data_IF_402218123483
#
_entry.id   IF_402218123483
#
_cell.length_a   1.000
_cell.length_b   1.000
_cell.length_c   1.000
_cell.angle_alpha   90.00
_cell.angle_beta   90.00
_cell.angle_gamma   90.00
#
_symmetry.space_group_name_H-M   'P 1'
#
loop_
_entity.id
_entity.type
_entity.pdbx_description
1 polymer ?
#
# COMPACT_ATOMS: atom_id res chain seq x y z
N UNK A 1 3.19 26.64 -19.94
CA UNK A 1 4.47 25.92 -19.79
C UNK A 1 3.77 24.93 -18.29
N UNK A 2 3.73 23.33 -18.69
CA UNK A 2 3.46 22.84 -17.58
C UNK A 2 5.15 22.53 -17.19
N UNK A 3 5.33 21.99 -15.85
CA UNK A 3 6.43 21.64 -15.31
C UNK A 3 6.34 19.95 -15.72
N UNK A 4 7.51 19.61 -15.61
CA UNK A 4 8.02 18.22 -15.77
C UNK A 4 7.32 17.12 -15.25
N UNK A 5 7.10 16.90 -14.11
CA UNK A 5 6.32 16.87 -12.76
C UNK A 5 5.13 16.41 -12.91
N UNK A 6 4.18 17.66 -13.45
CA UNK A 6 2.95 17.81 -13.78
C UNK A 6 2.51 16.77 -15.49
N UNK A 7 3.39 17.21 -16.54
CA UNK A 7 3.58 15.62 -17.41
C UNK A 7 3.54 14.41 -17.00
N UNK A 8 4.83 13.78 -16.31
CA UNK A 8 4.87 12.74 -15.64
C UNK A 8 3.71 12.41 -14.51
N UNK A 9 3.39 12.99 -13.66
CA UNK A 9 2.17 12.33 -12.95
C UNK A 9 1.00 12.45 -13.61
N UNK A 10 0.61 12.59 -15.21
CA UNK A 10 -0.26 12.16 -15.73
C UNK A 10 -0.30 10.94 -16.40
N UNK A 11 0.97 10.75 -17.24
CA UNK A 11 1.24 9.35 -17.67
C UNK A 11 1.94 8.32 -17.34
N UNK A 12 2.40 8.39 -15.62
CA UNK A 12 2.64 7.38 -15.30
C UNK A 12 2.50 6.38 -15.22
N UNK A 13 2.91 5.13 -14.73
CA UNK A 13 1.51 3.99 -14.34
C UNK A 13 1.38 3.74 -12.96
N UNK A 14 -0.01 3.81 -13.09
CA UNK A 14 -0.34 4.16 -11.57
C UNK A 14 -2.01 3.20 -11.77
N UNK A 15 -1.64 2.65 -10.49
CA UNK A 15 -2.81 1.44 -9.86
C UNK A 15 -4.27 2.30 -9.57
N UNK A 16 -5.31 1.86 -10.52
CA UNK A 16 -6.49 2.34 -9.91
C UNK A 16 -6.98 1.86 -8.37
N UNK A 17 -6.81 2.67 -7.33
CA UNK A 17 -7.04 2.16 -6.60
C UNK A 17 -9.14 1.74 -5.95
N UNK A 18 -9.14 0.67 -5.99
CA UNK A 18 -10.67 -0.17 -5.74
C UNK A 18 -10.98 0.28 -4.39
N UNK A 19 -12.27 -0.06 -3.95
CA UNK A 19 -13.31 0.66 -2.50
C UNK A 19 -11.89 -0.06 -1.41
N UNK A 20 -11.61 0.18 -0.70
CA UNK A 20 -10.64 -0.28 0.63
C UNK A 20 -11.54 -1.05 1.62
N UNK A 21 -10.97 -2.94 1.49
CA UNK A 21 -11.44 -3.73 1.67
C UNK A 21 -11.73 -3.50 3.52
N UNK A 22 -13.00 -3.19 4.17
CA UNK A 22 -13.53 -3.26 5.35
C UNK A 22 -13.60 -4.27 6.16
N UNK A 23 -13.41 -4.22 7.48
CA UNK A 23 -13.34 -5.10 8.40
C UNK A 23 -13.88 -6.41 8.35
N UNK A 24 -15.02 -6.26 7.88
CA UNK A 24 -16.98 -6.97 7.73
C UNK A 24 -16.57 -8.03 6.62
N UNK A 25 -15.76 -7.51 5.40
CA UNK A 25 -15.17 -8.33 4.07
C UNK A 25 -14.35 -8.75 4.31
N UNK A 26 -12.72 -8.50 5.47
CA UNK A 26 -11.94 -9.17 5.45
C UNK A 26 -12.55 -10.09 6.58
N UNK A 27 -13.13 -9.89 7.57
CA UNK A 27 -13.54 -11.46 8.30
C UNK A 27 -14.58 -12.18 7.69
N UNK A 28 -14.89 -11.93 7.16
CA UNK A 28 -15.86 -13.00 5.98
C UNK A 28 -14.72 -13.43 5.09
N UNK A 29 -14.03 -13.25 4.54
CA UNK A 29 -13.37 -14.26 3.57
C UNK A 29 -12.88 -14.37 4.87
N UNK A 30 -11.94 -14.28 5.51
CA UNK A 30 -10.67 -15.26 6.69
C UNK A 30 -11.59 -16.51 7.09
N UNK A 31 -12.92 -16.40 7.19
CA UNK A 31 -13.91 -17.56 8.34
C UNK A 31 -14.42 -18.53 7.02
N UNK A 32 -14.33 -17.99 5.62
CA UNK A 32 -14.42 -18.98 4.37
C UNK A 32 -12.98 -19.91 4.31
N UNK A 33 -11.88 -19.71 5.12
CA UNK A 33 -10.64 -20.22 4.94
C UNK A 33 -10.18 -20.87 6.26
N UNK A 34 -11.03 -21.02 6.83
CA UNK A 34 -10.53 -21.51 8.46
C UNK A 34 -11.62 -21.92 8.58
N UNK A 35 -11.80 -22.64 10.20
CA UNK A 35 -12.53 -23.41 11.17
C UNK A 35 -13.13 -22.16 12.32
N UNK A 36 -13.07 -20.56 11.93
CA UNK A 36 -13.67 -19.48 12.88
C UNK A 36 -14.73 -18.79 12.20
N UNK A 37 -15.46 -18.34 13.11
CA UNK A 37 -16.83 -17.50 12.60
C UNK A 37 -16.39 -16.66 12.40
N UNK A 38 -17.07 -15.66 12.18
CA UNK A 38 -17.02 -14.18 12.22
C UNK A 38 -17.28 -13.39 13.50
N UNK A 39 -17.42 -13.90 14.28
CA UNK A 39 -17.36 -13.44 15.51
C UNK A 39 -15.99 -13.54 16.27
N UNK A 40 -15.71 -15.18 16.25
CA UNK A 40 -14.31 -15.24 16.68
C UNK A 40 -12.83 -14.21 15.82
N UNK A 41 -13.36 -14.62 14.61
CA UNK A 41 -12.19 -13.91 13.83
C UNK A 41 -12.08 -12.16 14.42
N UNK A 42 -13.37 -11.51 13.99
CA UNK A 42 -13.60 -10.21 14.79
C UNK A 42 -12.24 -10.01 16.85
N UNK A 43 -12.82 -10.82 17.24
CA UNK A 43 -12.22 -10.97 18.67
C UNK A 43 -10.68 -11.09 18.11
N UNK A 44 -10.33 -12.34 17.25
CA UNK A 44 -9.30 -12.39 17.40
C UNK A 44 -8.17 -11.16 17.01
N UNK A 45 -8.35 -10.36 15.78
CA UNK A 45 -8.55 -8.99 15.27
C UNK A 45 -8.12 -8.24 16.40
N UNK A 46 -9.16 -8.01 17.04
CA UNK A 46 -9.25 -7.02 18.35
C UNK A 46 -7.94 -7.33 19.28
N UNK A 47 -8.04 -8.52 19.84
CA UNK A 47 -7.12 -8.64 20.32
C UNK A 47 -6.00 -8.79 20.32
N UNK A 48 -5.55 -9.06 18.23
CA UNK A 48 -4.08 -8.56 18.31
C UNK A 48 -3.62 -7.00 18.13
N UNK A 49 -4.75 -6.39 17.81
CA UNK A 49 -4.39 -4.83 17.81
C UNK A 49 -3.73 -4.57 19.53
N UNK A 50 -4.70 -4.95 20.33
CA UNK A 50 -4.66 -4.60 21.81
C UNK A 50 -3.35 -4.69 22.34
N UNK A 51 -2.86 -6.97 21.76
CA UNK A 51 -1.36 -7.16 21.65
C UNK A 51 -0.05 -6.32 21.26
N UNK A 52 -0.46 -5.64 20.02
CA UNK A 52 0.41 -5.13 19.33
C UNK A 52 0.82 -3.51 20.74
N UNK A 53 -0.30 -2.82 20.75
CA UNK A 53 -0.68 -1.48 21.69
C UNK A 53 0.04 -1.78 23.23
N UNK A 54 -0.04 -2.78 23.46
CA UNK A 54 0.54 -3.23 24.99
C UNK A 54 2.35 -3.40 25.20
N UNK A 55 2.81 -4.57 23.99
CA UNK A 55 4.03 -4.62 23.35
C UNK A 55 4.93 -3.11 22.99
N UNK A 56 4.27 -2.56 22.34
CA UNK A 56 4.95 -1.16 22.18
C UNK A 56 5.12 -0.01 22.77
N UNK A 57 3.86 -0.15 23.81
CA UNK A 57 3.97 0.73 25.18
C UNK A 57 5.01 0.08 25.82
N UNK A 58 5.79 -1.14 25.96
CA UNK A 58 6.82 -1.35 27.18
C UNK A 58 8.12 -1.58 26.21
N UNK A 59 8.07 -0.69 24.67
CA UNK A 59 9.46 -0.70 24.20
C UNK A 59 9.46 -1.54 23.02
N UNK A 60 9.06 -2.80 22.75
CA UNK A 60 9.13 -4.11 22.42
C UNK A 60 7.98 -3.87 21.08
N UNK A 61 8.86 -3.90 19.88
CA UNK A 61 8.07 -4.30 18.52
C UNK A 61 7.60 -5.94 18.91
N UNK A 62 6.42 -5.99 17.94
CA UNK A 62 5.10 -6.95 17.59
C UNK A 62 5.63 -7.55 16.47
N UNK A 63 6.58 -8.53 15.77
CA UNK A 63 6.32 -9.30 14.55
C UNK A 63 5.60 -10.00 14.37
N UNK A 64 4.31 -9.86 13.35
CA UNK A 64 3.13 -10.33 12.95
C UNK A 64 3.73 -11.05 11.61
N UNK A 65 3.78 -12.37 11.53
CA UNK A 65 4.57 -13.31 10.48
C UNK A 65 3.60 -12.73 9.30
N UNK A 66 4.52 -13.01 8.05
CA UNK A 66 3.25 -12.74 6.65
C UNK A 66 2.69 -11.09 7.05
N UNK A 67 2.90 -10.39 7.65
CA UNK A 67 2.50 -8.98 7.42
C UNK A 67 3.42 -7.77 7.71
N UNK A 68 4.46 -8.25 8.92
CA UNK A 68 5.16 -7.13 9.24
C UNK A 68 5.78 -6.89 10.53
N UNK A 69 6.24 -6.06 10.74
CA UNK A 69 7.14 -5.76 12.03
C UNK A 69 6.55 -4.13 12.60
N UNK A 70 5.78 -4.20 13.55
CA UNK A 70 5.37 -2.86 14.08
C UNK A 70 5.72 -2.65 15.49
N UNK A 71 6.73 -1.50 15.30
CA UNK A 71 7.93 -0.60 16.52
C UNK A 71 7.32 0.19 16.73
N UNK A 72 7.68 0.24 17.88
CA UNK A 72 7.56 1.85 18.45
C UNK A 72 8.93 2.76 18.77
N UNK A 73 8.25 3.94 18.36
CA UNK A 73 9.25 5.04 17.81
C UNK A 73 8.56 6.98 18.62
N UNK A 74 9.78 7.39 19.18
CA UNK A 74 9.32 8.78 19.71
C UNK A 74 10.17 9.93 18.61
N UNK A 75 8.97 10.77 18.52
CA UNK A 75 9.72 12.08 18.05
C UNK A 75 10.28 12.98 18.84
N UNK A 76 11.13 13.77 18.32
CA UNK A 76 11.75 15.10 19.63
C UNK A 76 10.78 15.79 20.30
N UNK A 77 9.70 16.01 20.00
CA UNK A 77 8.47 16.53 20.81
C UNK A 77 8.37 15.92 21.99
N UNK A 78 8.59 14.34 21.86
CA UNK A 78 8.09 13.46 22.68
C UNK A 78 6.46 12.23 22.16
N UNK A 79 6.13 12.90 21.10
CA UNK A 79 4.40 12.36 20.46
C UNK A 79 5.34 10.58 20.03
N UNK A 80 4.69 9.66 20.55
CA UNK A 80 4.88 8.59 20.29
C UNK A 80 3.89 7.89 19.05
N UNK A 81 4.76 7.17 17.64
CA UNK A 81 4.46 6.93 17.01
C UNK A 81 4.94 4.65 16.29
N UNK A 82 4.24 4.50 15.56
CA UNK A 82 4.53 3.49 15.20
C UNK A 82 5.10 3.07 13.94
N UNK A 83 6.66 2.82 13.73
CA UNK A 83 7.48 2.43 12.31
C UNK A 83 6.72 1.03 12.43
N UNK A 84 6.08 1.21 10.80
CA UNK A 84 6.31 -0.45 10.20
C UNK A 84 6.62 -1.02 8.98
N UNK A 85 7.12 -1.79 9.38
CA UNK A 85 8.26 -2.54 8.25
C UNK A 85 7.36 -4.17 7.56
N UNK A 86 7.17 -4.02 6.49
CA UNK A 86 6.18 -4.71 5.47
C UNK A 86 7.34 -5.96 5.45
N UNK A 87 6.50 -7.07 5.82
CA UNK A 87 6.77 -8.24 5.48
C UNK A 87 7.66 -8.56 3.91
N UNK A 88 8.94 -9.31 3.84
CA UNK A 88 9.27 -9.08 1.94
C UNK A 88 8.28 -10.29 1.46
N UNK A 89 7.50 -11.23 2.11
CA UNK A 89 6.76 -12.16 1.45
C UNK A 89 5.08 -11.64 0.94
N UNK A 90 5.29 -10.73 1.35
CA UNK A 90 3.90 -10.05 1.08
C UNK A 90 3.83 -8.79 -0.31
N UNK A 91 5.18 -8.66 -0.17
CA UNK A 91 6.11 -7.78 -1.31
C UNK A 91 6.26 -8.86 -2.55
N UNK A 92 6.70 -9.77 -2.05
CA UNK A 92 7.13 -10.91 -3.30
C UNK A 92 6.26 -11.45 -3.94
N UNK A 93 4.84 -11.82 -2.92
CA UNK A 93 3.52 -12.26 -3.07
C UNK A 93 2.77 -11.37 -4.38
N UNK A 94 2.61 -9.95 -4.29
CA UNK A 94 2.67 -9.03 -4.76
C UNK A 94 3.24 -9.07 -6.28
N UNK A 95 4.15 -9.10 -6.09
CA UNK A 95 5.00 -9.02 -7.45
C UNK A 95 5.12 -10.43 -8.07
N UNK A 96 4.87 -11.46 -7.95
CA UNK A 96 4.43 -12.46 -9.05
C UNK A 96 4.02 -12.27 -9.99
N UNK A 97 4.77 -12.26 -11.18
CA UNK A 97 4.25 -12.39 -12.84
C UNK A 97 3.24 -13.09 -12.87
N UNK A 98 2.32 -12.01 -13.35
CA UNK A 98 0.87 -12.52 -14.18
C UNK A 98 -0.41 -12.71 -12.63
N UNK A 99 0.18 -12.00 -11.60
CA UNK A 99 -0.79 -12.28 -10.49
C UNK A 99 -1.86 -11.11 -9.74
N UNK A 100 -1.46 -9.90 -10.46
CA UNK A 100 -1.78 -8.70 -10.26
C UNK A 100 -3.10 -8.36 -10.76
N UNK A 101 -4.33 -8.65 -9.75
CA UNK A 101 -5.75 -8.90 -10.61
C UNK A 101 -6.27 -7.18 -10.88
N UNK A 102 -5.80 -6.86 -10.03
CA UNK A 102 -5.93 -4.99 -10.28
C UNK A 102 -5.92 -4.02 -11.75
N UNK A 103 -6.56 -3.13 -11.53
CA UNK A 103 -6.57 -2.10 -12.77
C UNK A 103 -4.76 -1.53 -13.39
N UNK A 104 -4.51 -1.24 -13.82
CA UNK A 104 -3.54 -0.51 -13.85
C UNK A 104 -3.74 0.73 -14.85
N UNK A 105 -3.98 2.22 -14.67
CA UNK A 105 -3.49 3.02 -15.49
C UNK A 105 -2.17 3.30 -16.09
N UNK A 106 -2.76 3.55 -17.94
CA UNK A 106 -1.21 4.12 -18.13
C UNK A 106 -0.15 3.11 -18.32
N UNK A 107 -0.75 1.37 -18.42
CA UNK A 107 -0.32 0.57 -18.28
C UNK A 107 0.94 0.71 -19.70
N UNK A 108 0.66 1.12 -20.77
CA UNK A 108 1.43 0.91 -21.74
C UNK A 108 2.72 1.73 -21.73
N UNK A 109 2.68 2.49 -20.62
CA UNK A 109 3.57 3.32 -19.77
C UNK A 109 4.70 2.48 -19.38
N UNK A 110 4.72 1.39 -19.10
CA UNK A 110 5.63 0.82 -18.16
C UNK A 110 6.49 0.77 -18.48
N UNK A 111 7.90 1.03 -18.14
CA UNK A 111 9.07 1.16 -18.44
C UNK A 111 9.68 2.39 -19.68
N UNK A 112 8.52 3.51 -19.84
CA UNK A 112 8.89 4.52 -20.38
C UNK A 112 9.72 5.18 -19.40
N UNK A 113 10.65 6.02 -20.01
CA UNK A 113 11.71 7.23 -19.05
C UNK A 113 10.39 8.62 -19.09
N UNK A 114 11.23 9.09 -17.88
CA UNK A 114 10.68 10.75 -17.92
C UNK A 114 10.59 11.23 -19.21
N UNK A 115 11.66 11.40 -19.93
CA UNK A 115 11.63 12.19 -21.29
C UNK A 115 10.57 11.87 -22.08
N UNK A 116 10.50 10.63 -22.22
CA UNK A 116 9.29 9.90 -23.00
C UNK A 116 7.98 10.32 -22.28
N UNK A 117 7.69 10.47 -20.92
CA UNK A 117 6.16 10.95 -20.68
C UNK A 117 6.17 12.08 -21.15
N UNK A 118 7.40 12.70 -20.93
CA UNK A 118 7.22 14.10 -21.26
C UNK A 118 6.83 14.58 -22.88
N UNK A 119 7.87 13.26 -23.89
CA UNK A 119 7.05 13.87 -25.28
C UNK A 119 5.75 13.55 -25.36
N UNK A 120 5.41 12.74 -24.68
CA UNK A 120 3.61 12.43 -24.61
C UNK A 120 2.74 13.69 -24.31
N UNK A 121 3.11 13.72 -23.48
CA UNK A 121 2.70 15.33 -22.95
C UNK A 121 2.73 16.59 -23.89
N UNK A 122 3.95 16.92 -24.56
CA UNK A 122 4.06 18.22 -25.93
C UNK A 122 3.37 17.24 -26.88
N UNK A 123 2.98 16.19 -27.48
CA UNK A 123 2.49 15.25 -28.35
C UNK A 123 0.84 15.97 -28.00
N UNK A 124 0.19 15.94 -27.00
CA UNK A 124 -0.98 15.93 -26.76
C UNK A 124 -1.64 17.13 -26.35
N UNK A 125 -0.72 17.84 -25.72
CA UNK A 125 -0.60 19.59 -25.27
C UNK A 125 0.40 20.54 -26.19
N UNK A 126 -0.16 20.49 -26.87
CA UNK A 126 1.02 21.21 -27.79
C UNK A 126 0.87 22.95 -27.17
N UNK A 127 0.23 23.08 -26.74
CA UNK A 127 -0.33 24.97 -25.98
C UNK A 127 -0.14 25.14 -24.50
N UNK A 128 0.82 23.92 -23.80
CA UNK A 128 1.12 23.99 -22.36
C UNK A 128 2.16 22.76 -22.84
N UNK A 129 3.68 23.41 -23.46
CA UNK A 129 4.42 22.48 -23.64
C UNK A 129 5.55 22.64 -22.54
N UNK A 130 6.34 21.28 -21.92
CA UNK A 130 7.31 21.34 -20.76
C UNK A 130 8.25 21.07 -21.66
N UNK A 131 9.11 22.41 -21.40
CA UNK A 131 10.90 22.55 -21.79
C UNK A 131 11.58 21.48 -21.07
#
# INVERSE_FOLDING_TARGET
MASKIKAINAYRPRIELGATVQKQELVRYLSGRTGLNEGELDLVLRELRDAVIFFNRAGRGVKIEGLGTYLPNIRLDGTFNVQHRLDRDVQDGLNTPGTFTGTILNRENIGKTADELVAIWNQQHPDDPVT
#
